data_IF_951095436214
#
_entry.id   IF_951095436214
#
_cell.length_a   1.000
_cell.length_b   1.000
_cell.length_c   1.000
_cell.angle_alpha   90.00
_cell.angle_beta   90.00
_cell.angle_gamma   90.00
#
_symmetry.space_group_name_H-M   'P 1'
#
loop_
_entity.id
_entity.type
_entity.pdbx_description
1 polymer ?
#
# COMPACT_ATOMS: atom_id res chain seq x y z
N UNK A 1 22.21 -7.95 69.36
CA UNK A 1 22.95 -6.50 68.16
C UNK A 1 23.34 -7.11 67.52
N UNK A 2 23.03 -6.86 65.72
CA UNK A 2 23.64 -6.42 64.71
C UNK A 2 22.70 -5.97 63.65
N UNK A 3 22.85 -4.46 63.78
CA UNK A 3 22.19 -3.94 62.45
C UNK A 3 22.55 -4.00 61.50
N UNK A 4 21.69 -4.62 60.47
CA UNK A 4 21.87 -4.87 59.23
C UNK A 4 21.51 -3.11 58.35
N UNK A 5 22.46 -2.79 58.48
CA UNK A 5 22.32 -1.56 57.67
C UNK A 5 21.98 -1.50 56.10
N UNK A 6 20.79 -0.43 56.50
CA UNK A 6 20.22 -0.66 54.96
C UNK A 6 21.58 0.09 54.07
N UNK A 7 21.91 -0.66 52.98
CA UNK A 7 22.39 -0.29 51.82
C UNK A 7 21.78 0.81 51.10
N UNK A 8 22.64 1.93 50.89
CA UNK A 8 21.76 3.53 49.93
C UNK A 8 22.21 2.85 48.22
N UNK A 9 20.94 2.35 47.72
CA UNK A 9 20.68 1.69 46.41
C UNK A 9 20.61 2.87 45.32
N UNK A 10 20.78 4.03 45.66
CA UNK A 10 21.11 5.30 44.98
C UNK A 10 21.92 5.52 43.25
N UNK A 11 22.46 4.35 43.46
CA UNK A 11 23.59 4.25 42.03
C UNK A 11 22.69 3.57 41.03
N UNK A 12 21.70 1.92 41.61
CA UNK A 12 20.75 1.64 40.50
C UNK A 12 20.02 2.31 39.83
N UNK A 13 19.01 3.11 40.04
CA UNK A 13 18.39 4.44 39.27
C UNK A 13 19.63 4.73 37.94
N UNK A 14 21.09 5.32 38.58
CA UNK A 14 22.01 6.36 37.83
C UNK A 14 22.81 5.11 36.74
N UNK A 15 22.54 3.78 37.01
CA UNK A 15 23.25 2.61 36.12
C UNK A 15 22.00 2.31 35.44
N UNK A 16 20.61 2.56 35.28
CA UNK A 16 19.76 1.96 34.50
C UNK A 16 19.48 2.86 33.49
N UNK A 17 19.59 4.75 33.99
CA UNK A 17 19.63 5.46 33.04
C UNK A 17 20.83 5.63 32.04
N UNK A 18 22.30 5.53 32.52
CA UNK A 18 23.57 4.95 31.22
C UNK A 18 23.25 4.10 30.36
N UNK A 19 22.60 2.92 30.82
CA UNK A 19 21.59 1.77 30.24
C UNK A 19 20.99 2.24 28.90
N UNK A 20 20.26 2.85 29.52
CA UNK A 20 18.88 3.56 28.52
C UNK A 20 19.39 4.58 27.68
N UNK A 21 20.39 5.09 28.11
CA UNK A 21 20.93 6.28 27.72
C UNK A 21 21.93 5.33 26.34
N UNK A 22 22.71 4.54 26.60
CA UNK A 22 23.55 4.13 25.41
C UNK A 22 22.60 2.93 24.69
N UNK A 23 21.89 2.23 25.31
CA UNK A 23 21.33 1.83 24.29
C UNK A 23 19.97 2.76 23.46
N UNK A 24 19.75 3.59 23.76
CA UNK A 24 18.60 4.37 22.67
C UNK A 24 20.13 4.70 21.75
N UNK A 25 21.11 5.78 22.58
CA UNK A 25 22.19 5.89 21.40
C UNK A 25 22.57 5.24 20.55
N UNK A 26 22.82 3.77 20.17
CA UNK A 26 23.01 2.36 19.54
C UNK A 26 22.17 2.36 18.40
N UNK A 27 20.56 2.28 18.84
CA UNK A 27 19.20 2.58 17.99
C UNK A 27 19.63 3.59 16.94
N UNK A 28 19.79 4.73 17.57
CA UNK A 28 19.66 6.07 17.27
C UNK A 28 20.69 5.64 15.70
N UNK A 29 22.31 5.60 15.87
CA UNK A 29 22.96 5.60 14.95
C UNK A 29 22.55 4.38 14.25
N UNK A 30 22.61 2.81 14.68
CA UNK A 30 21.99 2.07 13.54
C UNK A 30 20.72 2.30 12.72
N UNK A 31 19.21 3.36 13.69
CA UNK A 31 18.41 3.65 12.40
C UNK A 31 19.04 5.14 11.86
N UNK A 32 19.83 5.86 11.91
CA UNK A 32 20.65 6.98 11.57
C UNK A 32 21.33 5.82 9.85
N UNK A 33 22.02 5.26 10.49
CA UNK A 33 22.57 4.51 8.92
C UNK A 33 22.09 3.80 8.35
N UNK A 34 20.89 2.96 8.14
CA UNK A 34 19.71 2.30 7.53
C UNK A 34 18.74 3.75 6.98
N UNK A 35 18.85 4.12 7.30
CA UNK A 35 17.20 5.03 6.84
C UNK A 35 17.57 5.26 5.38
N UNK A 36 18.71 5.50 4.91
CA UNK A 36 19.01 6.06 3.38
C UNK A 36 18.76 5.14 2.90
N UNK A 37 19.65 3.40 3.17
CA UNK A 37 19.20 2.14 2.62
C UNK A 37 17.58 2.00 2.20
N UNK A 38 16.98 2.36 3.79
CA UNK A 38 15.30 2.04 2.96
C UNK A 38 14.67 3.13 2.22
N UNK A 39 14.70 4.03 2.11
CA UNK A 39 14.57 4.98 1.24
C UNK A 39 14.57 4.61 0.08
N UNK A 40 15.76 4.31 -0.52
CA UNK A 40 16.46 4.13 -1.95
C UNK A 40 15.52 2.57 -2.04
N UNK A 41 15.69 1.66 -1.18
CA UNK A 41 14.56 0.33 -1.27
C UNK A 41 13.20 0.52 -1.76
N UNK A 42 12.75 1.53 -0.90
CA UNK A 42 11.60 1.85 -1.38
C UNK A 42 11.07 2.54 -2.46
N UNK A 43 12.02 3.81 -3.09
CA UNK A 43 12.35 4.38 -4.27
C UNK A 43 11.92 3.15 -5.22
N UNK A 44 12.88 2.36 -5.34
CA UNK A 44 13.08 1.24 -6.35
C UNK A 44 11.81 0.31 -6.52
N UNK A 45 11.30 0.03 -5.61
CA UNK A 45 10.39 -1.01 -5.16
C UNK A 45 8.85 0.16 -5.82
N UNK A 46 8.99 1.56 -5.46
CA UNK A 46 7.94 2.20 -6.26
C UNK A 46 8.07 2.16 -7.38
N UNK A 47 8.96 2.26 -7.95
CA UNK A 47 9.32 2.84 -9.40
C UNK A 47 9.22 1.33 -9.73
N UNK A 48 9.39 -0.08 -9.97
CA UNK A 48 9.35 -1.31 -10.34
C UNK A 48 7.89 -1.66 -10.53
N UNK A 49 7.37 -1.00 -9.61
CA UNK A 49 5.73 -1.25 -9.54
C UNK A 49 4.89 -0.30 -10.17
N UNK A 50 5.41 0.78 -10.47
CA UNK A 50 5.00 1.74 -11.34
C UNK A 50 4.97 1.04 -13.26
N UNK A 51 6.33 0.57 -13.29
CA UNK A 51 6.34 0.23 -14.26
C UNK A 51 5.42 -1.07 -14.57
N UNK A 52 5.21 -1.73 -13.61
CA UNK A 52 4.52 -2.91 -14.00
C UNK A 52 2.68 -1.83 -14.14
N UNK A 53 2.19 -1.51 -13.30
CA UNK A 53 0.98 -0.87 -13.39
C UNK A 53 0.63 -0.26 -14.95
N UNK A 54 1.54 0.51 -15.18
CA UNK A 54 1.79 0.96 -16.35
C UNK A 54 2.72 0.74 -17.48
N UNK A 55 2.28 -0.25 -18.18
CA UNK A 55 2.78 -0.56 -19.78
C UNK A 55 3.48 0.57 -20.35
N UNK A 56 4.51 0.30 -21.04
CA UNK A 56 5.27 1.75 -22.25
C UNK A 56 4.34 1.61 -23.10
N UNK A 57 3.74 0.93 -23.51
CA UNK A 57 3.15 0.93 -24.51
C UNK A 57 1.56 1.89 -24.31
N UNK A 58 1.11 1.88 -23.37
CA UNK A 58 0.47 3.03 -22.37
C UNK A 58 0.62 4.34 -22.64
N UNK A 59 2.11 4.73 -22.09
CA UNK A 59 2.25 6.28 -22.09
C UNK A 59 3.74 6.16 -23.14
N UNK A 60 3.44 8.01 -23.05
CA UNK A 60 4.94 8.76 -23.70
C UNK A 60 5.81 9.84 -22.82
N UNK A 61 4.84 9.69 -21.42
CA UNK A 61 5.47 10.27 -20.50
C UNK A 61 6.11 9.66 -19.57
N UNK A 62 6.86 10.52 -18.11
CA UNK A 62 7.66 9.90 -17.47
C UNK A 62 6.71 10.29 -16.40
N UNK A 63 6.11 8.86 -16.12
CA UNK A 63 5.24 8.32 -15.19
C UNK A 63 5.50 9.19 -13.40
N UNK A 64 6.35 8.80 -13.21
CA UNK A 64 7.18 9.34 -11.71
C UNK A 64 7.12 10.76 -11.55
N UNK A 65 7.98 11.84 -12.76
CA UNK A 65 7.29 12.87 -12.67
C UNK A 65 5.69 13.50 -13.02
N UNK A 66 4.74 12.40 -13.49
CA UNK A 66 3.49 13.55 -13.92
C UNK A 66 2.57 12.68 -12.46
N UNK A 67 2.45 13.79 -11.80
CA UNK A 67 1.58 13.32 -10.00
C UNK A 67 0.59 14.58 -10.18
N UNK A 68 -0.84 14.49 -10.02
CA UNK A 68 -1.57 15.09 -9.32
C UNK A 68 -1.76 14.60 -7.73
N UNK A 69 -1.31 15.58 -7.01
CA UNK A 69 -1.83 15.57 -5.56
C UNK A 69 -3.65 15.47 -5.85
N UNK A 70 -4.19 14.35 -4.97
CA UNK A 70 -5.43 14.09 -4.49
C UNK A 70 -5.27 14.07 -2.89
N UNK A 71 -6.14 15.73 -2.41
CA UNK A 71 -6.71 15.93 -1.18
C UNK A 71 -7.46 14.94 -0.40
N UNK A 72 -7.16 14.53 0.61
CA UNK A 72 -8.14 13.63 1.40
C UNK A 72 -9.33 12.83 0.50
N UNK A 73 -8.95 11.74 0.20
CA UNK A 73 -10.38 11.32 -0.77
C UNK A 73 -10.52 9.79 0.22
N UNK A 74 -11.21 10.21 1.49
CA UNK A 74 -11.80 9.36 2.48
C UNK A 74 -12.27 8.53 1.73
N UNK A 75 -12.57 7.86 0.10
CA UNK A 75 -12.90 7.18 -0.34
C UNK A 75 -12.07 6.01 -0.66
N UNK A 76 -10.56 6.31 -1.11
CA UNK A 76 -9.42 6.27 -0.80
C UNK A 76 -8.68 5.35 -0.04
N UNK A 77 -9.40 5.65 1.00
CA UNK A 77 -8.91 5.30 2.59
C UNK A 77 -7.65 6.47 3.10
N UNK A 78 -7.38 7.10 2.35
CA UNK A 78 -6.12 7.98 3.50
C UNK A 78 -6.70 8.87 3.88
N UNK A 79 -5.87 9.43 4.62
CA UNK A 79 -5.68 10.53 5.83
C UNK A 79 -4.54 11.43 5.73
N UNK A 80 -4.01 11.49 4.78
CA UNK A 80 -3.48 12.93 4.18
C UNK A 80 -3.19 12.93 3.10
N UNK A 81 -2.68 13.97 2.13
CA UNK A 81 -2.25 14.28 0.42
C UNK A 81 -1.66 13.04 -0.07
N UNK A 82 -2.19 12.10 -0.76
CA UNK A 82 -1.12 11.54 -1.60
C UNK A 82 -1.39 11.75 -2.96
N UNK A 83 -0.15 11.38 -3.90
CA UNK A 83 0.24 11.01 -5.58
C UNK A 83 -0.38 10.67 -6.44
N UNK A 84 -1.56 11.07 -7.23
CA UNK A 84 -2.35 9.86 -8.25
C UNK A 84 -0.79 10.10 -9.80
N UNK A 85 -0.57 9.16 -10.26
CA UNK A 85 0.21 9.04 -10.86
C UNK A 85 -0.26 9.13 -12.26
N UNK A 86 -0.27 9.83 -13.50
CA UNK A 86 -0.61 10.32 -14.16
C UNK A 86 -0.08 9.90 -15.69
N UNK A 87 -0.43 8.48 -16.48
CA UNK A 87 0.01 8.20 -17.91
C UNK A 87 -0.61 8.71 -18.94
N UNK A 88 0.49 9.80 -19.53
CA UNK A 88 -0.18 10.32 -21.15
C UNK A 88 0.04 10.03 -22.05
N UNK A 89 -1.02 9.82 -23.37
CA UNK A 89 -0.36 9.04 -24.76
C UNK A 89 -0.41 9.73 -25.57
N UNK A 90 0.05 10.38 -26.55
CA UNK A 90 0.11 11.50 -27.69
C UNK A 90 -0.70 12.62 -26.90
N UNK A 91 -0.34 13.12 -26.11
CA UNK A 91 -0.48 14.32 -24.91
C UNK A 91 -2.14 13.88 -24.27
N UNK A 92 -2.61 12.88 -24.75
CA UNK A 92 -4.08 12.62 -23.85
C UNK A 92 -3.91 11.35 -22.43
N UNK A 93 -4.74 11.53 -21.73
CA UNK A 93 -4.87 10.80 -20.98
C UNK A 93 -5.16 8.93 -20.91
N UNK A 94 -4.40 8.11 -20.75
CA UNK A 94 -4.22 6.88 -21.07
C UNK A 94 -4.35 5.65 -20.07
N UNK A 95 -3.55 6.27 -18.73
CA UNK A 95 -3.65 5.33 -17.55
C UNK A 95 -3.72 6.08 -16.22
N UNK A 96 -4.13 5.62 -15.54
CA UNK A 96 -3.72 6.39 -13.82
C UNK A 96 -3.05 5.12 -13.18
N UNK A 97 -2.07 5.12 -12.07
CA UNK A 97 -2.20 4.47 -11.29
C UNK A 97 -2.60 5.47 -9.85
N UNK A 98 -3.17 5.38 -9.27
CA UNK A 98 -4.18 5.48 -7.80
C UNK A 98 -3.46 4.64 -6.51
N UNK A 99 -3.15 5.49 -5.76
CA UNK A 99 -3.06 4.79 -4.52
C UNK A 99 -3.88 4.71 -3.61
N UNK A 100 -3.98 3.49 -2.96
CA UNK A 100 -5.40 3.49 -1.91
C UNK A 100 -4.87 2.33 -1.02
N UNK A 101 -5.39 3.04 -0.13
CA UNK A 101 -5.09 2.47 1.44
C UNK A 101 -6.78 1.59 1.91
N UNK A 102 -6.03 0.40 1.86
CA UNK A 102 -6.53 -0.46 2.68
C UNK A 102 -7.10 -0.35 4.25
N UNK A 103 -7.73 0.39 5.22
CA UNK A 103 -7.77 0.42 6.16
C UNK A 103 -8.16 -0.89 7.00
N UNK A 104 -8.77 -2.41 6.72
CA UNK A 104 -9.84 -3.05 7.14
C UNK A 104 -8.64 -4.49 7.03
N UNK A 105 -7.07 -4.16 6.95
CA UNK A 105 -6.69 -5.63 6.96
C UNK A 105 -6.14 -6.13 8.17
N UNK A 106 -6.12 -7.57 8.39
CA UNK A 106 -6.29 -8.49 9.52
C UNK A 106 -5.29 -7.44 10.25
N UNK A 107 -4.28 -7.62 9.98
CA UNK A 107 -3.05 -6.76 11.17
C UNK A 107 -2.74 -5.13 10.94
N UNK A 108 -3.82 -4.51 10.22
CA UNK A 108 -3.60 -3.02 10.07
C UNK A 108 -3.82 -2.61 8.19
N UNK A 109 -3.02 -1.55 8.21
CA UNK A 109 -3.74 -0.90 7.09
C UNK A 109 -2.32 -1.69 6.02
N UNK A 110 -2.89 -1.87 4.46
CA UNK A 110 -2.21 -2.23 3.58
C UNK A 110 -2.56 -1.16 2.40
N UNK A 111 -1.34 -0.84 2.74
CA UNK A 111 -1.43 0.46 0.86
C UNK A 111 -1.00 -0.46 -0.39
N UNK A 112 -1.82 0.00 -1.21
CA UNK A 112 -1.88 -0.67 -2.87
C UNK A 112 -1.56 0.74 -3.64
N UNK A 113 -1.44 0.31 -5.07
CA UNK A 113 -1.62 1.08 -6.31
C UNK A 113 -2.06 0.15 -7.24
N UNK A 114 -2.81 0.89 -8.00
CA UNK A 114 -3.93 0.21 -8.49
C UNK A 114 -3.81 0.69 -10.46
N UNK A 115 -3.17 0.47 -11.19
CA UNK A 115 -3.21 0.80 -12.50
C UNK A 115 -4.66 0.49 -13.32
N UNK A 116 -5.33 1.68 -13.47
CA UNK A 116 -6.50 2.13 -14.47
C UNK A 116 -6.65 2.68 -15.61
N UNK A 117 -6.73 1.83 -16.72
CA UNK A 117 -6.75 2.69 -18.21
C UNK A 117 -7.85 3.31 -18.06
N UNK A 118 -8.11 4.36 -19.05
CA UNK A 118 -9.08 5.16 -19.05
C UNK A 118 -10.78 4.52 -19.34
N UNK A 119 -10.65 3.22 -20.18
CA UNK A 119 -11.62 2.45 -20.25
C UNK A 119 -12.17 1.84 -19.38
N UNK A 120 -11.41 2.23 -18.11
CA UNK A 120 -12.04 1.62 -16.80
C UNK A 120 -11.58 0.05 -16.75
N UNK A 121 -10.29 -0.80 -17.68
CA UNK A 121 -9.83 -1.81 -17.17
C UNK A 121 -8.62 -1.66 -16.21
N UNK A 122 -8.40 -2.48 -15.72
CA UNK A 122 -7.11 -2.94 -14.69
C UNK A 122 -6.40 -3.02 -15.28
N UNK A 123 -5.10 -2.81 -15.24
CA UNK A 123 -3.85 -3.10 -15.80
C UNK A 123 -3.10 -4.06 -15.04
N UNK A 124 -2.89 -3.81 -13.67
CA UNK A 124 -2.05 -4.53 -12.52
C UNK A 124 -2.99 -4.15 -11.25
N UNK A 125 -2.27 -4.33 -10.44
CA UNK A 125 -2.09 -4.58 -8.73
C UNK A 125 -0.63 -4.25 -8.02
N UNK A 126 -0.46 -3.72 -7.49
CA UNK A 126 0.77 -3.81 -6.32
C UNK A 126 0.78 -3.81 -4.90
N UNK A 127 1.23 -4.27 -3.94
CA UNK A 127 1.14 -4.15 -2.97
C UNK A 127 2.55 -3.30 -2.29
N UNK A 128 2.31 -2.29 -1.94
CA UNK A 128 3.37 -1.31 -1.51
C UNK A 128 3.61 -1.60 -0.21
N UNK A 129 2.85 -1.91 0.78
CA UNK A 129 3.09 -1.76 2.44
C UNK A 129 2.35 -2.91 2.89
N UNK A 130 2.45 -3.27 3.99
CA UNK A 130 1.29 -4.13 4.84
C UNK A 130 1.93 -4.40 6.06
N UNK A 131 1.26 -5.03 7.13
CA UNK A 131 1.56 -5.88 8.39
C UNK A 131 0.75 -7.31 8.76
N UNK A 132 0.66 -7.95 7.55
CA UNK A 132 -0.23 -8.97 7.62
C UNK A 132 1.24 -10.17 7.94
N UNK A 133 0.28 -11.01 8.18
CA UNK A 133 1.04 -12.44 9.52
C UNK A 133 2.02 -13.24 7.88
N UNK A 134 2.86 -13.37 8.12
CA UNK A 134 3.93 -13.99 6.78
C UNK A 134 3.29 -15.56 6.91
N UNK A 135 3.18 -16.02 5.62
CA UNK A 135 2.41 -17.69 5.45
C UNK A 135 0.90 -17.21 5.29
N UNK A 136 0.43 -16.21 6.21
CA UNK A 136 -0.78 -16.33 5.52
C UNK A 136 -1.57 -15.31 4.76
N UNK A 137 -1.13 -13.66 5.76
CA UNK A 137 -1.56 -12.40 4.98
C UNK A 137 -0.95 -11.99 3.63
N UNK A 138 -0.01 -12.11 4.06
CA UNK A 138 1.19 -11.81 2.90
C UNK A 138 1.12 -12.56 1.37
N UNK A 139 0.87 -13.22 1.63
CA UNK A 139 0.20 -13.76 0.23
C UNK A 139 -0.03 -12.96 -0.76
N UNK A 140 -0.75 -11.91 -0.26
CA UNK A 140 -1.50 -10.77 -1.21
C UNK A 140 0.20 -10.02 -2.03
N UNK A 141 1.31 -10.07 -1.32
CA UNK A 141 2.51 -9.92 -1.99
C UNK A 141 2.60 -10.98 -3.73
N UNK A 142 3.02 -10.22 -4.63
CA UNK A 142 3.29 -10.57 -5.81
C UNK A 142 4.41 -11.76 -6.18
N UNK A 143 5.22 -11.25 -5.01
CA UNK A 143 7.03 -12.28 -4.76
C UNK A 143 6.10 -13.46 -4.28
N UNK A 144 5.34 -13.84 -3.32
CA UNK A 144 4.81 -14.65 -2.65
C UNK A 144 3.78 -15.34 -3.21
N UNK A 145 2.92 -14.94 -3.92
CA UNK A 145 2.02 -15.68 -4.86
C UNK A 145 1.51 -14.64 -6.15
N UNK A 146 0.79 -15.69 -7.34
CA UNK A 146 0.04 -15.24 -8.18
C UNK A 146 -1.89 -14.44 -7.71
N UNK A 147 -1.73 -14.36 -6.62
CA UNK A 147 -3.14 -14.04 -6.35
C UNK A 147 -3.43 -12.55 -6.61
N UNK A 148 -2.94 -11.93 -7.13
CA UNK A 148 -2.96 -10.61 -7.70
C UNK A 148 -3.29 -11.10 -9.38
N UNK A 149 -2.97 -11.91 -9.87
CA UNK A 149 -2.98 -11.88 -11.25
C UNK A 149 -4.95 -11.89 -11.85
N UNK A 150 -5.39 -12.00 -10.46
CA UNK A 150 -7.04 -11.90 -11.00
C UNK A 150 -7.55 -10.84 -11.78
N UNK A 151 -6.62 -9.71 -10.92
CA UNK A 151 -7.36 -8.16 -10.91
C UNK A 151 -7.16 -7.41 -12.36
N UNK A 152 -6.01 -7.52 -13.25
CA UNK A 152 -5.87 -7.29 -14.70
C UNK A 152 -7.18 -7.53 -15.42
N UNK A 153 -7.44 -7.03 -16.32
CA UNK A 153 -8.49 -6.98 -17.38
C UNK A 153 -9.87 -6.69 -16.16
N UNK A 154 -10.32 -6.50 -15.45
CA UNK A 154 -11.37 -6.30 -14.76
C UNK A 154 -11.95 -4.60 -14.94
N UNK A 155 -13.07 -4.73 -14.25
CA UNK A 155 -13.34 -3.24 -14.72
C UNK A 155 -14.74 -3.01 -13.29
N UNK A 156 -15.32 -1.81 -13.19
CA UNK A 156 -16.39 -2.11 -12.71
C UNK A 156 -17.86 -2.70 -13.11
N UNK A 157 -17.62 -3.21 -14.67
CA UNK A 157 -18.70 -3.63 -15.14
C UNK A 157 -18.22 -5.34 -15.46
N UNK A 158 -17.15 -5.66 -15.08
CA UNK A 158 -16.75 -6.97 -14.90
C UNK A 158 -15.62 -7.44 -14.01
N UNK A 159 -16.07 -8.04 -13.27
CA UNK A 159 -17.56 -8.06 -12.69
C UNK A 159 -18.57 -7.68 -12.18
N UNK A 160 -18.91 -8.02 -12.34
CA UNK A 160 -20.74 -6.90 -11.91
C UNK A 160 -19.95 -6.18 -10.82
N UNK A 161 -20.74 -4.86 -10.13
CA UNK A 161 -20.06 -3.71 -8.85
C UNK A 161 -20.44 -4.92 -7.52
N UNK A 162 -21.36 -5.61 -7.91
CA UNK A 162 -22.13 -6.47 -6.65
C UNK A 162 -20.98 -7.57 -5.79
N UNK A 163 -20.10 -8.17 -7.30
CA UNK A 163 -19.55 -9.69 -7.20
C UNK A 163 -18.31 -9.20 -7.10
N UNK A 164 -17.74 -7.60 -6.66
CA UNK A 164 -16.92 -7.36 -6.36
C UNK A 164 -16.58 -7.37 -4.76
N UNK A 165 -16.25 -9.29 -4.43
CA UNK A 165 -16.66 -9.58 -3.15
C UNK A 165 -15.16 -10.95 -3.59
N UNK A 166 -14.75 -11.59 -2.09
CA UNK A 166 -14.19 -12.57 -2.24
C UNK A 166 -15.47 -13.80 -2.55
N UNK A 167 -14.99 -15.05 -3.24
CA UNK A 167 -15.66 -16.11 -3.17
C UNK A 167 -16.47 -16.39 -2.17
N UNK A 168 -16.18 -16.34 -1.11
CA UNK A 168 -16.78 -17.13 0.28
C UNK A 168 -17.62 -16.07 0.27
N UNK A 169 -17.99 -14.87 0.10
CA UNK A 169 -19.43 -14.05 -0.16
C UNK A 169 -19.52 -13.97 -0.91
N UNK A 170 -19.79 -15.09 -1.60
CA UNK A 170 -20.62 -14.81 -3.09
C UNK A 170 -19.96 -13.79 -4.78
N UNK A 171 -18.67 -13.35 -4.18
CA UNK A 171 -17.93 -12.85 -5.49
C UNK A 171 -17.21 -13.47 -6.09
N UNK A 172 -16.60 -12.98 -6.68
CA UNK A 172 -15.92 -12.76 -8.14
C UNK A 172 -14.29 -13.46 -7.60
N UNK A 173 -13.39 -12.89 -6.71
CA UNK A 173 -12.29 -13.18 -6.67
C UNK A 173 -11.89 -13.92 -5.51
N UNK A 174 -11.19 -14.68 -5.59
CA UNK A 174 -10.53 -15.84 -4.88
C UNK A 174 -10.00 -15.29 -3.53
N UNK A 175 -10.10 -16.13 -2.26
CA UNK A 175 -9.47 -15.69 -1.23
C UNK A 175 -8.17 -16.54 -0.95
N UNK A 176 -7.40 -16.08 -0.17
CA UNK A 176 -6.09 -16.65 0.41
C UNK A 176 -6.69 -17.61 1.28
N UNK A 177 -6.05 -18.96 1.40
CA UNK A 177 -6.36 -20.08 2.61
C UNK A 177 -5.69 -19.71 3.96
N UNK A 178 -7.35 -19.76 4.68
CA UNK A 178 -6.56 -19.33 5.86
C UNK A 178 -6.60 -18.11 6.69
N UNK A 179 -6.72 -16.90 5.76
CA UNK A 179 -6.62 -15.65 5.76
C UNK A 179 -7.83 -15.08 4.70
N UNK A 180 -8.98 -14.82 5.54
CA UNK A 180 -10.14 -14.01 4.71
C UNK A 180 -10.31 -12.85 4.19
N UNK A 181 -9.85 -12.13 5.75
CA UNK A 181 -9.78 -10.43 5.90
C UNK A 181 -8.92 -9.44 5.06
N UNK A 182 -7.54 -10.44 5.02
CA UNK A 182 -6.95 -9.23 4.49
C UNK A 182 -7.53 -9.06 2.90
N UNK A 183 -7.59 -10.43 2.34
CA UNK A 183 -8.46 -10.57 0.72
C UNK A 183 -9.43 -9.42 0.54
N UNK A 184 -10.65 -9.29 1.46
CA UNK A 184 -11.57 -8.80 1.62
C UNK A 184 -11.50 -7.42 1.30
N UNK A 185 -10.20 -6.90 2.31
CA UNK A 185 -9.87 -5.61 2.73
C UNK A 185 -9.23 -4.80 1.19
N UNK A 186 -8.57 -6.04 0.75
CA UNK A 186 -7.82 -5.38 -1.01
C UNK A 186 -8.80 -5.50 -2.07
N UNK A 187 -9.69 -6.61 -1.99
CA UNK A 187 -10.70 -6.07 -3.20
C UNK A 187 -11.45 -5.02 -3.14
N UNK A 188 -12.25 -5.09 -1.62
CA UNK A 188 -12.93 -3.44 -1.62
C UNK A 188 -11.95 -2.29 -1.71
N UNK A 189 -10.83 -2.26 -1.51
CA UNK A 189 -9.85 -0.88 -2.13
C UNK A 189 -9.76 -0.57 -3.52
N UNK A 190 -9.28 -1.96 -4.08
CA UNK A 190 -9.53 -1.56 -5.88
C UNK A 190 -11.03 -1.62 -6.24
N UNK A 191 -11.70 -1.88 -5.54
CA UNK A 191 -13.70 -1.23 -6.30
C UNK A 191 -13.46 0.54 -5.95
N UNK A 192 -12.98 0.72 -5.07
CA UNK A 192 -13.35 1.85 -4.10
C UNK A 192 -12.27 2.92 -5.27
N UNK A 193 -10.43 2.69 -5.51
CA UNK A 193 -10.16 3.09 -6.13
C UNK A 193 -10.64 2.73 -7.76
N UNK A 194 -11.56 2.25 -8.60
CA UNK A 194 -12.08 2.06 -9.81
C UNK A 194 -13.60 3.61 -10.08
N UNK A 195 -13.69 3.27 -8.57
CA UNK A 195 -15.46 4.07 -8.33
C UNK A 195 -14.59 5.62 -8.58
N UNK A 196 -13.71 5.95 -7.71
CA UNK A 196 -12.93 7.02 -7.73
C UNK A 196 -12.06 7.11 -9.29
N UNK A 197 -11.52 6.44 -9.78
CA UNK A 197 -11.26 6.55 -11.26
C UNK A 197 -12.14 7.19 -12.09
N UNK A 198 -13.32 6.37 -12.31
CA UNK A 198 -14.53 6.88 -13.01
C UNK A 198 -14.87 8.39 -12.64
N UNK A 199 -15.02 8.59 -11.18
CA UNK A 199 -15.68 9.89 -10.98
C UNK A 199 -14.75 11.12 -11.08
N UNK A 200 -13.45 10.56 -11.00
CA UNK A 200 -12.20 11.83 -12.11
C UNK A 200 -12.00 11.85 -13.31
N UNK A 201 -12.71 10.91 -13.96
CA UNK A 201 -12.62 11.21 -15.74
C UNK A 201 -13.61 11.92 -15.54
N UNK A 202 -14.51 11.60 -14.98
CA UNK A 202 -16.23 12.52 -15.27
C UNK A 202 -15.76 13.89 -15.11
N UNK A 203 -15.20 14.41 -13.58
CA UNK A 203 -14.95 15.32 -13.42
C UNK A 203 -14.08 16.22 -13.92
N UNK A 204 -12.89 15.95 -15.34
CA UNK A 204 -11.69 16.42 -15.27
C UNK A 204 -12.44 16.53 -16.56
N UNK A 205 -13.68 15.93 -17.11
CA UNK A 205 -14.29 15.98 -18.91
C UNK A 205 -13.64 14.76 -19.53
N UNK A 206 -13.43 13.81 -19.60
CA UNK A 206 -12.04 12.97 -19.69
C UNK A 206 -13.62 11.98 -20.54
N UNK A 207 -14.57 11.77 -20.02
CA UNK A 207 -15.72 11.15 -20.23
C UNK A 207 -16.42 11.42 -19.91
#
# INVERSE_FOLDING_TARGET
MTSVGKENKSWLPIILAAMTLLTSALLMISHALTAEKIALIKQEKKRASLQRLVPEELIDNDILQSTIDIFEPVQLGHRQTEQLYVGTKNGLLSVLAIPVTARNGYSGDIDLLVGVQVNGQITAVEIIAHKETPGLGDLIERKKSDWLEQFPNTSLNYPEIDRWKVKKDQGHFDQITAATITPRAVVSAIKQALLFHQQFLISNGVI
#
